data_IF_577998642509
#
_entry.id   IF_577998642509
#
_cell.length_a   1.000
_cell.length_b   1.000
_cell.length_c   1.000
_cell.angle_alpha   90.00
_cell.angle_beta   90.00
_cell.angle_gamma   90.00
#
_symmetry.space_group_name_H-M   'P 1'
#
loop_
_entity.id
_entity.type
_entity.pdbx_description
1 polymer ?
#
# COMPACT_ATOMS: atom_id res chain seq x y z
N UNK A 1 -3.10 7.64 10.41
CA UNK A 1 -1.55 8.03 10.22
C UNK A 1 -1.71 8.71 8.88
N UNK A 2 -0.63 9.75 8.36
CA UNK A 2 -0.72 9.63 6.87
C UNK A 2 -1.53 9.55 5.91
N UNK A 3 -2.96 9.99 6.40
CA UNK A 3 -4.51 9.73 5.83
C UNK A 3 -3.86 10.58 3.79
N UNK A 4 -3.44 11.56 3.72
CA UNK A 4 -3.25 12.07 2.14
C UNK A 4 -2.54 11.20 1.51
N UNK A 5 -1.34 10.78 2.22
CA UNK A 5 -0.31 9.67 1.51
C UNK A 5 -1.01 8.43 1.21
N UNK A 6 -1.70 7.71 1.95
CA UNK A 6 -2.69 6.51 2.02
C UNK A 6 -3.29 6.47 0.96
N UNK A 7 -4.50 7.68 0.69
CA UNK A 7 -4.95 7.97 -0.17
C UNK A 7 -4.29 7.96 -1.80
N UNK A 8 -3.17 8.72 -1.87
CA UNK A 8 -2.46 8.73 -2.67
C UNK A 8 -1.92 7.03 -3.50
N UNK A 9 -1.68 6.25 -2.41
CA UNK A 9 -0.95 5.18 -2.31
C UNK A 9 -2.19 4.25 -3.21
N UNK A 10 -3.67 4.18 -2.77
CA UNK A 10 -5.08 3.42 -3.32
C UNK A 10 -5.10 4.25 -4.06
N UNK A 11 -5.09 6.09 -5.29
CA UNK A 11 -5.21 5.79 -5.96
C UNK A 11 -4.50 4.88 -7.05
N UNK A 12 -3.21 5.36 -6.95
CA UNK A 12 -2.42 4.76 -7.53
C UNK A 12 -2.35 3.23 -7.54
N UNK A 13 -2.36 2.42 -6.62
CA UNK A 13 -3.39 0.85 -6.75
C UNK A 13 -4.04 0.75 -7.57
N UNK A 14 -5.19 1.74 -7.69
CA UNK A 14 -6.67 1.80 -8.78
C UNK A 14 -5.88 1.58 -10.19
N UNK A 15 -5.03 3.05 -10.03
CA UNK A 15 -4.76 2.78 -12.15
C UNK A 15 -3.92 1.80 -12.00
N UNK A 16 -3.48 0.93 -11.57
CA UNK A 16 -2.79 -0.36 -11.98
C UNK A 16 -4.25 -0.91 -12.48
N UNK A 17 -4.72 -1.30 -12.55
CA UNK A 17 -6.57 -1.85 -12.73
C UNK A 17 -6.51 -1.43 -13.63
N UNK A 18 -6.80 0.11 -13.73
CA UNK A 18 -7.88 0.89 -14.78
C UNK A 18 -6.83 0.55 -16.28
N UNK A 19 -6.04 0.91 -15.90
CA UNK A 19 -4.86 0.37 -16.94
C UNK A 19 -4.93 -0.63 -17.45
N UNK A 20 -4.60 -1.55 -16.70
CA UNK A 20 -5.00 -3.11 -17.43
C UNK A 20 -3.40 -3.83 -17.42
N UNK A 21 -2.40 -3.09 -16.25
CA UNK A 21 -1.56 -3.38 -15.89
C UNK A 21 -0.94 -4.96 -15.26
N UNK A 22 -2.17 -5.52 -14.40
CA UNK A 22 -2.12 -6.51 -13.57
C UNK A 22 -3.04 -7.30 -13.76
N UNK A 23 -3.23 -8.02 -13.10
CA UNK A 23 -4.35 -9.61 -12.83
C UNK A 23 -4.69 -9.97 -11.60
N UNK A 24 -5.64 -10.36 -11.28
CA UNK A 24 -5.93 -10.61 -9.82
C UNK A 24 -5.49 -9.59 -8.87
N UNK A 25 -4.81 -10.37 -7.68
CA UNK A 25 -4.16 -9.22 -6.59
C UNK A 25 -2.85 -9.05 -6.79
N UNK A 26 -2.55 -9.56 -7.89
CA UNK A 26 -0.88 -9.07 -8.64
C UNK A 26 -0.79 -7.57 -8.37
N UNK A 27 0.84 -7.46 -8.50
CA UNK A 27 1.16 -5.62 -8.27
C UNK A 27 0.96 -4.73 -6.70
N UNK A 28 1.43 -3.68 -6.40
CA UNK A 28 1.43 -3.31 -5.45
C UNK A 28 1.81 -1.91 -5.91
N UNK A 29 1.15 -0.62 -5.25
CA UNK A 29 2.37 0.61 -5.52
C UNK A 29 2.91 1.03 -4.04
N UNK A 30 3.75 1.85 -3.57
CA UNK A 30 4.18 2.10 -2.75
C UNK A 30 4.23 3.49 -2.32
N UNK A 31 4.17 4.67 -1.57
CA UNK A 31 4.41 5.71 -1.00
C UNK A 31 5.18 6.47 -0.24
N UNK A 32 6.31 7.29 -0.29
CA UNK A 32 7.38 7.29 1.17
C UNK A 32 6.54 9.11 1.56
N UNK A 33 6.53 9.05 2.95
CA UNK A 33 6.83 10.10 3.76
C UNK A 33 8.39 9.96 4.11
N UNK A 34 9.64 10.44 3.36
CA UNK A 34 11.32 10.58 3.95
C UNK A 34 11.36 11.72 5.08
N UNK A 35 10.55 12.60 5.53
CA UNK A 35 10.81 13.55 6.79
C UNK A 35 10.03 12.45 7.59
N UNK A 36 9.39 11.51 7.92
CA UNK A 36 8.83 10.90 8.77
C UNK A 36 9.85 9.43 8.97
N UNK A 37 10.04 9.07 7.77
CA UNK A 37 10.96 7.84 7.35
C UNK A 37 9.80 6.97 7.37
N UNK A 38 8.69 7.05 6.85
CA UNK A 38 7.99 5.73 6.84
C UNK A 38 6.71 5.91 5.32
N UNK A 39 7.03 4.73 4.86
CA UNK A 39 5.97 4.21 3.36
C UNK A 39 4.76 3.58 4.04
N UNK A 40 4.00 4.04 2.94
CA UNK A 40 2.69 3.40 2.63
C UNK A 40 2.50 2.05 1.63
N UNK A 41 2.26 1.19 1.64
CA UNK A 41 2.42 0.22 0.65
C UNK A 41 0.41 -0.84 0.77
N UNK A 42 0.52 -0.70 -0.15
CA UNK A 42 -0.84 -1.97 -0.17
C UNK A 42 -0.78 -3.20 0.56
N UNK A 43 -1.70 -3.25 1.03
CA UNK A 43 -1.91 -5.20 1.93
C UNK A 43 -2.13 -6.22 0.97
N UNK A 44 -1.38 -7.12 1.37
CA UNK A 44 -1.35 -8.47 0.62
C UNK A 44 -2.22 -9.14 1.07
N UNK A 45 -2.30 -9.93 -0.56
CA UNK A 45 -3.98 -10.85 -0.42
C UNK A 45 -5.59 -10.31 0.06
N UNK A 46 -5.65 -8.93 -0.55
CA UNK A 46 -7.16 -8.16 -0.60
C UNK A 46 -7.43 -7.85 -1.73
N UNK A 47 -8.12 -8.07 -2.54
CA UNK A 47 -8.44 -7.91 -3.89
C UNK A 47 -8.79 -6.17 -4.09
N UNK A 48 -8.72 -5.88 -5.08
CA UNK A 48 -8.59 -4.08 -5.83
C UNK A 48 -9.80 -3.86 -5.18
N UNK A 49 -11.02 -4.75 -5.57
CA UNK A 49 -12.42 -4.05 -5.45
C UNK A 49 -12.81 -3.49 -4.11
N UNK A 50 -12.25 -4.70 -3.14
CA UNK A 50 -12.46 -3.89 -2.17
C UNK A 50 -11.68 -3.40 -0.83
N UNK A 51 -10.09 -2.76 -1.56
CA UNK A 51 -9.61 -2.29 -1.21
C UNK A 51 -10.00 -0.48 -0.79
N UNK A 52 -9.90 0.49 0.19
CA UNK A 52 -10.39 1.09 0.19
C UNK A 52 -8.94 2.12 0.86
N UNK A 53 -8.62 3.01 1.29
CA UNK A 53 -7.33 4.02 1.79
C UNK A 53 -7.24 3.56 3.22
N UNK A 54 -7.89 3.31 4.10
CA UNK A 54 -7.84 2.78 5.31
C UNK A 54 -7.08 1.41 5.20
N UNK A 55 -7.14 0.70 4.00
CA UNK A 55 -6.50 -0.91 4.27
C UNK A 55 -5.06 -0.56 3.88
N UNK A 56 -3.94 0.88 3.28
CA UNK A 56 -2.95 0.82 3.37
C UNK A 56 -2.28 0.90 4.33
N UNK A 57 -0.92 0.06 4.36
CA UNK A 57 -0.30 -0.70 5.53
C UNK A 57 0.76 0.65 5.62
N UNK A 58 1.19 1.01 6.48
CA UNK A 58 1.93 1.94 7.07
C UNK A 58 3.38 1.09 7.96
N UNK A 59 4.51 1.25 7.00
CA UNK A 59 5.79 1.22 7.44
C UNK A 59 7.01 1.53 8.12
N UNK A 60 7.74 1.36 8.61
CA UNK A 60 9.12 2.22 8.53
C UNK A 60 10.44 1.09 7.57
N UNK A 61 11.23 2.26 7.23
CA UNK A 61 12.30 2.19 6.65
C UNK A 61 13.49 0.45 6.95
N UNK A 62 12.84 -0.13 8.67
CA UNK A 62 13.55 -1.13 8.67
C UNK A 62 12.23 -2.19 8.31
N UNK A 63 11.46 -2.19 7.95
CA UNK A 63 9.89 -3.32 7.46
C UNK A 63 9.40 -3.61 8.90
N UNK A 64 9.07 -2.70 10.03
CA UNK A 64 8.34 -2.97 11.20
C UNK A 64 6.83 -2.24 10.51
N UNK A 65 5.61 -2.84 10.72
CA UNK A 65 4.42 -2.28 10.56
C UNK A 65 4.66 -1.49 11.53
N UNK A 66 3.87 -0.05 11.18
CA UNK A 66 3.64 1.15 11.86
C UNK A 66 2.37 1.11 12.43
N UNK A 67 1.80 1.04 11.45
CA UNK A 67 0.14 1.17 11.09
C UNK A 67 -0.87 0.47 10.03
N UNK A 68 -1.92 -0.63 10.70
CA UNK A 68 -2.57 -0.97 9.84
C UNK A 68 -2.75 -2.91 10.46
N UNK A 69 -4.13 -3.37 9.96
CA UNK A 69 -4.68 -4.26 9.93
C UNK A 69 -4.28 -5.20 9.44
N UNK A 70 -3.78 -5.00 8.30
CA UNK A 70 -3.56 -6.22 7.37
C UNK A 70 -1.94 -6.51 7.21
N UNK A 71 -1.21 -7.50 6.87
CA UNK A 71 0.24 -7.32 6.34
C UNK A 71 0.03 -6.57 5.06
N UNK A 72 1.64 -6.02 4.93
CA UNK A 72 2.17 -5.48 3.85
C UNK A 72 2.00 -6.69 2.80
N UNK A 73 2.51 -5.99 1.51
CA UNK A 73 2.58 -6.94 0.30
C UNK A 73 4.02 -7.63 0.53
N UNK A 74 3.57 -8.98 0.18
CA UNK A 74 4.59 -9.63 0.52
C UNK A 74 5.83 -9.67 -0.22
N UNK A 75 6.28 -8.54 -1.02
CA UNK A 75 7.20 -7.53 -1.48
C UNK A 75 8.18 -6.13 -0.99
N UNK A 76 7.47 -6.60 0.05
CA UNK A 76 7.92 -5.29 1.62
C UNK A 76 9.25 -6.27 2.00
N UNK A 77 10.33 -5.85 1.57
CA UNK A 77 11.07 -6.64 2.24
C UNK A 77 10.80 -6.82 4.11
N UNK A 78 11.35 -7.95 4.45
CA UNK A 78 10.81 -8.65 6.13
C UNK A 78 12.38 -8.56 6.29
#
# INVERSE_FOLDING_TARGET
MLEALKKEVYEANMALVKHDLIVFTWGNVSGIDREKGLFVIKPSGVEYDKLTPDDMVVVDLEGNVVEGHYKPSSDTPT
#
